data_IF_874265270704
#
_entry.id   IF_874265270704
#
_cell.length_a   1.000
_cell.length_b   1.000
_cell.length_c   1.000
_cell.angle_alpha   90.00
_cell.angle_beta   90.00
_cell.angle_gamma   90.00
#
_symmetry.space_group_name_H-M   'P 1'
#
loop_
_entity.id
_entity.type
_entity.pdbx_description
1 polymer ?
#
# COMPACT_ATOMS: atom_id res chain seq x y z
N UNK A 1 -5.60 -49.91 4.87
CA UNK A 1 -5.80 -49.77 5.52
C UNK A 1 -5.08 -48.85 6.73
N UNK A 2 -4.91 -47.68 6.66
CA UNK A 2 -4.79 -46.69 7.74
C UNK A 2 -4.81 -45.48 7.01
N UNK A 3 -5.79 -44.40 7.60
CA UNK A 3 -5.66 -43.59 6.93
C UNK A 3 -5.69 -42.07 8.22
N UNK A 4 -4.43 -41.19 7.24
CA UNK A 4 -4.13 -39.74 7.88
C UNK A 4 -3.27 -39.56 8.83
N UNK A 5 -3.20 -38.28 9.14
CA UNK A 5 -3.24 -36.98 8.39
C UNK A 5 -2.38 -36.01 7.91
N UNK A 6 -3.13 -35.90 6.72
CA UNK A 6 -2.16 -34.35 6.08
C UNK A 6 -2.35 -33.35 7.59
N UNK A 7 -0.85 -32.85 7.37
CA UNK A 7 -0.91 -31.66 8.30
C UNK A 7 -1.60 -30.34 7.91
N UNK A 8 -2.38 -29.87 8.05
CA UNK A 8 -3.10 -28.52 8.06
C UNK A 8 -1.88 -27.56 7.75
N UNK A 9 -2.27 -26.96 6.46
CA UNK A 9 -1.13 -25.66 6.34
C UNK A 9 -2.08 -24.61 7.17
N UNK A 10 -1.89 -24.48 8.22
CA UNK A 10 -2.19 -23.43 9.25
C UNK A 10 -1.80 -21.83 8.48
N UNK A 11 -2.46 -21.09 7.70
CA UNK A 11 -2.70 -19.76 7.37
C UNK A 11 -1.54 -18.72 7.94
N UNK A 12 -0.53 -18.52 7.18
CA UNK A 12 0.05 -17.69 6.86
C UNK A 12 -0.68 -16.50 5.33
N UNK A 13 -1.18 -15.57 6.08
CA UNK A 13 -2.02 -15.25 5.18
C UNK A 13 -2.49 -13.12 5.11
N UNK A 14 -2.45 -12.90 6.50
CA UNK A 14 -2.45 -11.41 6.58
C UNK A 14 -1.02 -10.52 6.11
N UNK A 15 0.33 -10.85 6.83
CA UNK A 15 1.31 -10.24 6.84
C UNK A 15 1.98 -10.21 5.06
N UNK A 16 2.07 -11.62 4.62
CA UNK A 16 2.08 -11.41 3.19
C UNK A 16 1.44 -10.26 2.04
N UNK A 17 0.18 -10.30 2.77
CA UNK A 17 -1.18 -9.53 1.80
C UNK A 17 -0.60 -8.39 1.92
N UNK A 18 -0.31 -7.57 3.23
CA UNK A 18 0.23 -6.37 3.30
C UNK A 18 1.47 -6.33 2.90
N UNK A 19 2.47 -6.97 3.03
CA UNK A 19 3.78 -7.17 2.24
C UNK A 19 3.53 -6.70 0.42
N UNK A 20 3.02 -7.71 -0.17
CA UNK A 20 2.27 -7.36 -1.50
C UNK A 20 1.83 -5.90 -1.67
N UNK A 21 0.39 -5.47 -0.80
CA UNK A 21 -0.05 -4.36 -1.29
C UNK A 21 1.26 -3.07 -1.42
N UNK A 22 2.33 -3.32 -0.29
CA UNK A 22 3.49 -2.27 -0.01
C UNK A 22 4.41 -2.44 -1.11
N UNK A 23 4.20 -3.76 -1.89
CA UNK A 23 5.39 -3.65 -2.90
C UNK A 23 4.63 -2.97 -4.47
N UNK A 24 3.52 -3.52 -4.33
CA UNK A 24 2.59 -2.57 -5.31
C UNK A 24 2.74 -1.32 -5.44
N UNK A 25 2.25 -0.48 -4.03
CA UNK A 25 2.48 1.08 -3.75
C UNK A 25 3.97 1.75 -3.98
N UNK A 26 4.82 0.78 -3.94
CA UNK A 26 6.16 1.07 -4.20
C UNK A 26 6.57 1.49 -5.89
N UNK A 27 5.92 -0.09 -6.29
CA UNK A 27 6.00 0.19 -7.97
C UNK A 27 5.01 0.93 -8.65
N UNK A 28 4.41 1.14 -8.37
CA UNK A 28 3.35 2.33 -8.75
C UNK A 28 3.95 3.92 -8.66
N UNK A 29 4.25 3.98 -7.28
CA UNK A 29 5.05 5.42 -7.10
C UNK A 29 6.19 5.42 -7.98
N UNK A 30 6.82 4.46 -8.14
CA UNK A 30 8.44 4.60 -8.79
C UNK A 30 8.15 4.68 -10.43
N UNK A 31 7.06 4.02 -11.00
CA UNK A 31 6.70 3.91 -12.12
C UNK A 31 6.02 5.51 -12.38
N UNK A 32 5.74 6.52 -11.61
CA UNK A 32 4.92 8.06 -12.06
C UNK A 32 6.18 8.73 -12.27
N UNK A 33 5.84 9.65 -13.34
CA UNK A 33 6.76 10.69 -13.52
C UNK A 33 6.00 12.26 -12.88
N UNK A 34 6.86 12.69 -11.86
CA UNK A 34 6.67 13.64 -11.28
C UNK A 34 6.70 14.87 -12.30
N UNK A 35 7.13 15.01 -13.49
CA UNK A 35 6.29 15.83 -13.88
C UNK A 35 4.82 16.14 -14.50
N UNK A 36 4.56 15.36 -14.67
CA UNK A 36 3.10 15.04 -14.92
C UNK A 36 1.88 15.17 -13.57
N UNK A 37 2.46 15.41 -12.59
CA UNK A 37 1.71 15.46 -11.58
C UNK A 37 2.16 17.10 -11.32
N UNK A 38 2.75 17.93 -12.18
CA UNK A 38 2.97 18.88 -11.75
C UNK A 38 3.79 19.39 -10.80
N UNK A 39 4.95 18.52 -10.83
CA UNK A 39 6.02 18.05 -9.47
C UNK A 39 7.18 18.46 -10.37
N UNK A 40 8.07 19.28 -9.72
CA UNK A 40 9.42 20.28 -10.38
C UNK A 40 10.03 19.05 -10.70
N UNK A 41 11.10 18.69 -11.46
CA UNK A 41 12.63 17.72 -11.41
C UNK A 41 13.64 18.80 -10.82
N UNK A 42 13.88 18.53 -9.13
CA UNK A 42 14.42 19.09 -8.28
C UNK A 42 15.51 18.76 -8.15
N UNK A 43 17.23 19.06 -8.46
CA UNK A 43 18.24 18.05 -8.21
C UNK A 43 18.33 16.75 -9.13
N UNK A 44 19.71 16.10 -8.40
CA UNK A 44 19.26 14.60 -8.30
C UNK A 44 18.72 13.97 -7.75
N UNK A 45 18.05 13.03 -8.54
CA UNK A 45 16.77 12.32 -7.72
C UNK A 45 17.63 10.84 -7.98
N UNK A 46 16.95 10.21 -6.65
CA UNK A 46 17.62 8.82 -6.59
C UNK A 46 16.97 7.64 -6.89
N UNK A 47 15.34 8.34 -6.98
CA UNK A 47 14.39 7.68 -7.09
C UNK A 47 13.81 8.08 -8.74
N UNK A 48 13.87 7.25 -9.24
CA UNK A 48 13.15 7.63 -10.71
C UNK A 48 12.01 8.51 -10.88
N UNK A 49 10.96 7.94 -10.15
CA UNK A 49 10.12 8.45 -10.40
C UNK A 49 9.43 9.28 -8.97
N UNK A 50 7.85 9.06 -8.49
CA UNK A 50 7.51 10.00 -6.97
C UNK A 50 8.59 9.57 -5.94
N UNK A 51 8.82 10.77 -4.91
CA UNK A 51 9.49 10.19 -3.75
C UNK A 51 8.17 9.80 -3.02
N UNK A 52 8.52 9.24 -1.97
CA UNK A 52 7.62 9.31 -0.51
C UNK A 52 6.83 10.23 0.10
N UNK A 53 7.42 11.60 0.43
CA UNK A 53 7.14 12.69 0.56
C UNK A 53 5.94 13.73 -0.61
N UNK A 54 6.36 13.13 -2.09
CA UNK A 54 5.56 13.50 -2.82
C UNK A 54 4.54 13.03 -2.79
N UNK A 55 4.41 11.66 -2.46
CA UNK A 55 3.13 10.73 -2.63
C UNK A 55 2.11 11.29 -1.49
N UNK A 56 3.02 11.29 0.03
CA UNK A 56 2.09 11.83 1.03
C UNK A 56 1.61 13.21 0.88
N UNK A 57 2.40 14.34 0.56
CA UNK A 57 1.72 15.76 0.12
C UNK A 57 0.55 15.54 -0.86
N UNK A 58 0.55 14.94 -1.82
CA UNK A 58 -0.77 14.15 -3.16
C UNK A 58 -1.82 13.82 -2.47
N UNK A 59 -1.50 12.79 -1.24
CA UNK A 59 -2.82 12.16 -0.84
C UNK A 59 -3.17 12.53 0.64
N UNK A 60 -2.53 14.02 0.80
CA UNK A 60 -2.83 14.40 1.97
C UNK A 60 -3.09 13.94 3.49
N UNK A 61 -1.50 12.75 3.66
CA UNK A 61 -0.98 12.04 5.01
C UNK A 61 0.32 12.38 5.03
N UNK A 62 0.65 11.81 6.12
CA UNK A 62 2.05 11.96 6.78
C UNK A 62 2.97 11.18 6.19
N UNK A 63 4.45 11.41 5.85
CA UNK A 63 5.56 10.88 4.74
C UNK A 63 5.51 9.42 5.84
N UNK A 64 5.60 9.57 7.04
CA UNK A 64 5.82 8.27 7.89
C UNK A 64 4.61 7.10 7.94
N UNK A 65 3.63 7.85 7.69
CA UNK A 65 2.49 6.73 7.76
C UNK A 65 2.58 6.26 5.85
N UNK A 66 3.10 7.09 4.96
CA UNK A 66 2.99 6.55 4.21
C UNK A 66 4.14 5.17 3.60
N UNK A 67 5.07 5.83 4.48
CA UNK A 67 6.50 4.83 4.56
C UNK A 67 5.59 3.68 4.97
N UNK A 68 5.07 3.43 5.99
CA UNK A 68 4.38 2.27 7.03
C UNK A 68 3.78 1.11 6.20
N UNK A 69 2.96 2.10 4.99
CA UNK A 69 2.30 1.64 4.16
C UNK A 69 2.57 0.75 3.12
N UNK A 70 3.86 1.62 2.62
CA UNK A 70 4.31 1.28 1.54
C UNK A 70 5.62 -0.06 2.54
N UNK A 71 5.90 -0.61 3.60
CA UNK A 71 6.82 -1.58 4.51
C UNK A 71 5.51 -2.86 4.73
N UNK A 72 4.03 -2.80 4.64
CA UNK A 72 3.20 -3.80 4.90
C UNK A 72 2.98 -3.98 6.51
N UNK A 73 3.76 -2.62 6.95
CA UNK A 73 3.38 -2.87 8.47
C UNK A 73 1.35 -2.77 9.03
N UNK A 74 1.38 -3.00 9.92
CA UNK A 74 -0.23 -3.20 10.31
C UNK A 74 -0.41 -1.47 10.25
N UNK A 75 -1.42 -1.15 9.79
CA UNK A 75 -2.15 0.54 9.78
C UNK A 75 -3.71 0.15 9.10
N UNK A 76 -4.31 1.14 9.92
CA UNK A 76 -5.73 0.77 9.67
C UNK A 76 -6.42 2.45 8.66
N UNK A 77 -5.50 2.33 7.54
CA UNK A 77 -6.38 3.80 6.67
C UNK A 77 -7.95 3.84 6.82
N UNK A 78 -8.17 5.12 6.88
CA UNK A 78 -9.36 5.38 6.53
C UNK A 78 -9.63 5.26 4.83
N UNK A 79 -11.10 5.03 4.59
CA UNK A 79 -11.34 5.25 2.99
C UNK A 79 -11.03 6.22 2.39
N UNK A 80 -11.01 7.87 2.98
CA UNK A 80 -10.70 8.63 2.60
C UNK A 80 -9.08 8.94 2.19
N UNK A 81 -8.13 7.95 2.92
CA UNK A 81 -6.79 8.47 2.81
C UNK A 81 -6.78 7.20 1.55
N UNK A 82 -7.66 6.07 1.74
CA UNK A 82 -6.92 5.08 0.41
C UNK A 82 -7.49 5.84 -0.56
N UNK A 83 -8.74 6.10 -1.07
CA UNK A 83 -8.78 7.53 -2.08
C UNK A 83 -7.59 8.44 -2.39
N UNK A 84 -7.34 9.04 -1.52
CA UNK A 84 -6.30 10.08 -1.56
C UNK A 84 -4.82 9.30 -1.95
N UNK A 85 -4.41 8.18 -1.58
CA UNK A 85 -3.50 7.17 -2.21
C UNK A 85 -3.67 7.04 -3.48
N UNK A 86 -4.71 6.50 -3.38
CA UNK A 86 -5.00 6.18 -5.31
C UNK A 86 -4.90 6.66 -6.14
N UNK A 87 -5.47 8.23 -6.22
CA UNK A 87 -5.72 9.12 -6.58
C UNK A 87 -4.52 9.66 -7.10
N UNK A 88 -3.69 9.77 -5.83
CA UNK A 88 -1.77 10.25 -5.95
C UNK A 88 -0.91 9.58 -7.00
N UNK A 89 -1.67 8.39 -6.73
CA UNK A 89 -0.81 7.07 -7.39
C UNK A 89 -1.51 6.71 -8.46
N UNK A 90 -2.38 7.47 -9.24
CA UNK A 90 -3.22 7.46 -10.65
C UNK A 90 -3.59 6.23 -10.79
N UNK A 91 -3.94 5.14 -9.68
CA UNK A 91 -4.87 4.34 -9.51
C UNK A 91 -5.52 3.93 -10.80
N UNK A 92 -5.56 2.93 -11.25
CA UNK A 92 -6.69 2.59 -12.00
C UNK A 92 -8.36 2.14 -11.45
N UNK A 93 -9.34 2.07 -11.99
CA UNK A 93 -10.02 1.38 -10.93
C UNK A 93 -10.49 0.05 -10.75
N UNK A 94 -9.31 -0.60 -11.34
CA UNK A 94 -8.93 -2.06 -10.62
C UNK A 94 -8.06 -2.18 -9.51
N UNK A 95 -7.44 -1.47 -9.59
CA UNK A 95 -5.73 -1.16 -8.80
C UNK A 95 -6.50 -0.24 -7.40
N UNK A 96 -7.42 0.83 -7.69
CA UNK A 96 -8.03 0.87 -6.43
C UNK A 96 -9.02 0.05 -5.71
N UNK A 97 -9.92 -0.88 -6.46
CA UNK A 97 -10.36 -1.94 -6.11
C UNK A 97 -9.64 -3.37 -5.03
N UNK A 98 -7.75 -3.39 -5.75
CA UNK A 98 -7.38 -3.69 -4.84
C UNK A 98 -6.90 -3.60 -3.66
N UNK A 99 -6.77 -2.11 -3.58
CA UNK A 99 -6.55 -1.30 -2.22
C UNK A 99 -7.51 -1.55 -0.94
N UNK A 100 -8.65 -1.37 -1.75
CA UNK A 100 -9.66 -1.25 -0.89
C UNK A 100 -9.85 -3.02 -0.29
N UNK A 101 -9.59 -4.25 -1.13
CA UNK A 101 -9.93 -5.20 -0.82
C UNK A 101 -8.94 -5.56 0.19
N UNK A 102 -7.40 -5.12 0.36
CA UNK A 102 -6.36 -5.37 1.24
C UNK A 102 -6.90 -4.41 2.70
N UNK A 103 -7.64 -3.79 2.81
CA UNK A 103 -8.53 -3.30 3.86
C UNK A 103 -9.02 -3.95 4.65
N UNK A 104 -10.46 -4.59 4.00
CA UNK A 104 -11.29 -5.16 4.20
C UNK A 104 -11.12 -7.33 4.86
N UNK A 105 -9.78 -7.29 4.13
CA UNK A 105 -9.08 -8.23 4.03
C UNK A 105 -8.17 -8.44 5.68
N UNK A 106 -8.48 -7.37 6.50
CA UNK A 106 -7.95 -7.87 7.85
C UNK A 106 -8.95 -8.34 8.84
N UNK A 107 -9.28 -9.60 9.19
CA UNK A 107 -9.63 -10.19 9.90
C UNK A 107 -9.63 -9.64 11.80
N UNK A 108 -8.33 -8.88 12.13
CA UNK A 108 -8.03 -8.79 13.15
C UNK A 108 -8.13 -7.53 13.36
N UNK A 109 -8.53 -6.45 12.98
CA UNK A 109 -9.25 -5.35 13.57
C UNK A 109 -9.73 -4.76 14.99
N UNK A 110 -9.44 -6.19 16.02
CA UNK A 110 -10.42 -6.01 17.20
C UNK A 110 -9.02 -6.52 18.11
N UNK A 111 -8.90 -4.96 18.48
CA UNK A 111 -8.13 -5.15 20.03
C UNK A 111 -8.47 -3.73 20.46
N UNK A 112 -9.25 -3.58 21.84
CA UNK A 112 -9.35 -2.70 22.72
C UNK A 112 -8.20 -1.82 23.36
N UNK A 113 -8.07 -0.74 23.05
CA UNK A 113 -7.58 0.11 24.27
C UNK A 113 -6.47 0.81 23.92
#
# INVERSE_FOLDING_TARGET
MTTMPQRESTIAVPDDRRKQLGAFLRARRESLDPQRLGLPRVGRRRTPGLRREEVAMLADVGVTWYTWLEQGREVNPSEAVLVGVANALQCSPLETRHLFRARRADPAGSHPR
#
